data_IF_842270229534
#
_entry.id   IF_842270229534
#
_cell.length_a   1.000
_cell.length_b   1.000
_cell.length_c   1.000
_cell.angle_alpha   90.00
_cell.angle_beta   90.00
_cell.angle_gamma   90.00
#
_symmetry.space_group_name_H-M   'P 1'
#
loop_
_entity.id
_entity.type
_entity.pdbx_description
1 polymer ?
#
# COMPACT_ATOMS: atom_id res chain seq x y z
N UNK A 1 -3.68 2.43 -4.35
CA UNK A 1 -5.24 1.85 -4.41
C UNK A 1 -5.77 3.09 -4.85
N UNK A 2 -7.26 2.93 -5.63
CA UNK A 2 -8.15 3.69 -5.96
C UNK A 2 -9.88 3.40 -5.37
N UNK A 3 -10.46 3.83 -4.32
CA UNK A 3 -11.88 3.23 -4.08
C UNK A 3 -12.60 4.29 -4.50
N UNK A 4 -13.97 3.69 -5.10
CA UNK A 4 -15.03 4.49 -6.08
C UNK A 4 -16.48 4.55 -4.48
N UNK A 5 -15.96 4.12 -3.53
CA UNK A 5 -17.18 4.06 -2.60
C UNK A 5 -17.75 2.63 -2.31
N UNK A 6 -17.33 1.85 -3.43
CA UNK A 6 -18.10 0.38 -3.13
C UNK A 6 -16.66 -0.66 -3.69
N UNK A 7 -15.90 -0.66 -3.95
CA UNK A 7 -14.69 -0.93 -4.69
C UNK A 7 -13.63 -0.59 -4.65
N UNK A 8 -12.66 -1.40 -4.45
CA UNK A 8 -11.21 -1.20 -4.20
C UNK A 8 -10.57 -2.02 -5.74
N UNK A 9 -9.85 -1.08 -6.25
CA UNK A 9 -8.87 -1.11 -7.24
C UNK A 9 -7.75 -1.29 -6.69
N UNK A 10 -6.49 -2.24 -6.64
CA UNK A 10 -5.08 -2.46 -6.05
C UNK A 10 -4.89 -2.08 -6.98
N UNK A 11 -3.92 -0.64 -7.31
CA UNK A 11 -2.77 -0.62 -8.21
C UNK A 11 -1.73 -1.15 -8.24
N UNK A 12 -0.84 -0.92 -6.86
CA UNK A 12 0.09 -2.09 -6.88
C UNK A 12 0.67 -2.13 -5.26
N UNK A 13 1.38 -2.90 -5.01
CA UNK A 13 2.16 -3.38 -3.87
C UNK A 13 3.55 -3.34 -4.16
N UNK A 14 4.17 -2.65 -2.91
CA UNK A 14 5.46 -2.53 -3.21
C UNK A 14 6.34 -2.65 -2.13
N UNK A 15 7.00 -3.20 -2.21
CA UNK A 15 8.15 -3.51 -0.96
C UNK A 15 9.27 -2.56 -1.09
N UNK A 16 9.71 -1.87 0.04
CA UNK A 16 10.76 -1.40 -0.25
C UNK A 16 12.52 -2.55 0.08
N UNK A 17 13.11 -2.52 -0.54
CA UNK A 17 14.42 -2.82 0.05
C UNK A 17 15.00 -2.54 1.89
N UNK A 18 14.99 -1.19 1.61
CA UNK A 18 15.11 -1.04 3.14
C UNK A 18 14.11 -1.23 4.03
N UNK A 19 14.54 -1.66 5.16
CA UNK A 19 13.45 -1.86 6.58
C UNK A 19 12.95 -0.66 7.10
N UNK A 20 11.40 -1.01 7.79
CA UNK A 20 11.11 0.21 8.32
C UNK A 20 11.85 1.14 9.38
N UNK A 21 11.96 2.64 8.81
CA UNK A 21 12.73 3.14 9.84
C UNK A 21 13.23 4.19 8.89
N UNK A 22 13.72 4.01 7.62
CA UNK A 22 14.12 4.83 6.57
C UNK A 22 12.72 5.38 5.77
N UNK A 23 12.97 6.24 5.57
CA UNK A 23 12.18 7.20 5.28
C UNK A 23 11.63 6.79 3.60
N UNK A 24 10.48 6.09 3.19
CA UNK A 24 9.73 5.50 2.03
C UNK A 24 10.57 6.70 0.47
N UNK A 25 10.39 7.90 0.82
CA UNK A 25 11.14 8.58 -0.19
C UNK A 25 12.12 8.25 -0.83
N UNK A 26 13.41 7.79 0.06
CA UNK A 26 14.76 7.33 0.10
C UNK A 26 14.63 6.19 -0.43
N UNK A 27 13.62 4.95 0.15
CA UNK A 27 14.52 3.95 -0.10
C UNK A 27 13.55 2.86 -1.49
N UNK A 28 14.47 2.43 -1.95
CA UNK A 28 14.55 1.74 -3.03
C UNK A 28 13.10 0.82 -3.19
N UNK A 29 12.48 0.39 -3.95
CA UNK A 29 11.14 -0.48 -3.99
C UNK A 29 10.77 -1.38 -5.13
N UNK A 30 10.36 -2.95 -4.93
CA UNK A 30 9.87 -3.57 -5.94
C UNK A 30 8.74 -3.76 -6.35
N UNK A 31 8.39 -3.84 -7.05
CA UNK A 31 6.88 -3.95 -7.74
C UNK A 31 7.18 -5.04 -9.18
N UNK A 32 6.13 -6.06 -9.08
CA UNK A 32 5.57 -7.02 -7.36
C UNK A 32 6.70 -6.72 -6.09
N UNK A 33 5.91 -7.38 -5.14
CA UNK A 33 7.07 -7.45 -4.07
C UNK A 33 8.01 -8.38 -4.14
N UNK A 34 8.71 -8.89 -3.14
CA UNK A 34 9.97 -9.72 -4.00
C UNK A 34 10.00 -10.93 -2.53
N UNK A 35 9.34 -10.54 -1.51
CA UNK A 35 9.13 -11.85 -0.31
C UNK A 35 8.15 -11.37 0.32
N UNK A 36 7.28 -10.54 -0.27
CA UNK A 36 5.99 -10.79 -0.01
C UNK A 36 5.02 -11.86 -0.28
N UNK A 37 4.22 -12.93 0.28
CA UNK A 37 3.53 -14.13 -0.36
C UNK A 37 1.65 -13.56 -0.75
N UNK A 38 1.58 -14.69 -1.10
CA UNK A 38 0.04 -14.10 -1.73
C UNK A 38 -0.74 -14.14 -0.52
N UNK A 39 -0.33 -14.89 0.77
CA UNK A 39 -1.32 -14.62 1.48
C UNK A 39 -1.10 -13.03 2.30
N UNK A 40 -0.05 -12.31 2.40
CA UNK A 40 0.30 -11.10 2.90
C UNK A 40 -0.19 -9.97 1.54
N UNK A 41 -0.36 -10.36 0.72
CA UNK A 41 -0.99 -9.30 -0.47
C UNK A 41 -2.78 -9.50 -0.40
N UNK A 42 -3.29 -10.66 -0.13
CA UNK A 42 -4.49 -10.79 0.80
C UNK A 42 -4.92 -9.89 2.16
N UNK A 43 -3.67 -9.63 3.02
CA UNK A 43 -4.09 -9.19 3.92
C UNK A 43 -3.81 -7.62 4.14
N UNK A 44 -3.06 -7.11 3.16
CA UNK A 44 -2.62 -5.81 2.83
C UNK A 44 -4.19 -5.31 1.86
N UNK A 45 -4.55 -6.55 0.71
CA UNK A 45 -5.67 -5.71 -0.23
C UNK A 45 -6.94 -5.18 1.04
N UNK A 46 -7.37 -6.31 2.30
CA UNK A 46 -8.65 -6.53 2.90
C UNK A 46 -8.31 -5.39 4.05
N UNK A 47 -7.25 -4.85 4.50
CA UNK A 47 -6.71 -3.75 4.82
C UNK A 47 -7.38 -2.33 4.80
N UNK A 48 -6.67 -2.07 3.45
CA UNK A 48 -6.24 -1.22 2.33
C UNK A 48 -8.06 -1.04 2.59
N UNK A 49 -8.97 -1.72 2.06
CA UNK A 49 -10.21 -1.48 1.46
C UNK A 49 -10.94 -0.95 3.01
N UNK A 50 -10.77 -2.03 4.14
CA UNK A 50 -11.36 -1.50 5.79
C UNK A 50 -10.88 -0.32 5.50
N UNK A 51 -9.44 0.03 5.52
CA UNK A 51 -9.53 1.45 5.91
C UNK A 51 -9.58 3.30 4.38
N UNK A 52 -10.16 2.23 3.26
CA UNK A 52 -10.46 3.22 2.65
C UNK A 52 -11.58 3.71 2.79
N UNK A 53 -12.61 2.59 3.16
CA UNK A 53 -14.08 2.61 3.14
C UNK A 53 -14.11 3.30 4.71
N UNK A 54 -13.54 3.60 6.01
CA UNK A 54 -13.87 3.61 7.04
C UNK A 54 -13.49 5.54 7.25
N UNK A 55 -12.48 5.31 6.25
CA UNK A 55 -12.22 7.16 6.14
C UNK A 55 -12.75 7.45 5.38
N UNK A 56 -13.84 7.22 4.26
CA UNK A 56 -14.48 7.79 3.31
C UNK A 56 -13.62 8.30 2.02
N UNK A 57 -12.77 7.36 1.47
CA UNK A 57 -11.98 7.91 0.55
C UNK A 57 -13.09 7.79 -0.92
N UNK A 58 -12.93 8.78 -1.43
CA UNK A 58 -13.64 8.90 -3.43
C UNK A 58 -12.12 9.40 -3.92
N UNK A 59 -11.65 8.35 -4.90
CA UNK A 59 -9.95 8.59 -5.17
C UNK A 59 -9.21 7.78 -4.83
N UNK A 60 -7.71 8.19 -5.26
CA UNK A 60 -6.34 7.27 -4.60
C UNK A 60 -6.10 7.75 -3.65
N UNK A 61 -5.78 6.58 -2.82
CA UNK A 61 -5.57 6.37 -1.25
C UNK A 61 -4.37 5.70 -1.59
N UNK A 62 -2.92 6.28 -0.47
CA UNK A 62 -1.37 5.29 -0.80
C UNK A 62 -1.49 5.10 1.28
N UNK A 63 -1.56 3.77 1.37
CA UNK A 63 -1.16 3.60 2.97
C UNK A 63 0.08 2.55 2.50
N UNK A 64 0.54 3.00 4.03
CA UNK A 64 2.15 2.47 4.55
C UNK A 64 1.99 1.61 5.58
N UNK A 65 2.67 0.12 5.40
CA UNK A 65 2.94 -0.42 6.42
C UNK A 65 4.04 -1.15 6.63
N UNK A 66 3.97 -1.85 7.72
CA UNK A 66 5.30 -2.25 8.06
C UNK A 66 4.98 -3.73 8.28
N UNK A 67 5.43 -5.07 8.24
CA UNK A 67 5.53 -6.29 8.34
C UNK A 67 6.44 -6.66 9.21
N UNK A 68 6.43 -6.91 10.60
CA UNK A 68 7.22 -7.28 11.18
C UNK A 68 6.37 -8.22 11.68
N UNK A 69 7.65 -9.60 12.00
CA UNK A 69 7.14 -11.41 12.01
C UNK A 69 6.11 -10.92 10.72
N UNK A 70 4.95 -11.74 11.57
CA UNK A 70 3.47 -12.70 10.91
C UNK A 70 2.59 -10.40 11.84
N UNK A 71 2.94 -9.71 12.24
CA UNK A 71 2.13 -8.89 12.25
C UNK A 71 2.32 -7.68 11.41
N UNK A 72 1.01 -7.48 10.51
CA UNK A 72 1.17 -6.20 9.99
C UNK A 72 0.74 -5.21 10.75
N UNK A 73 1.70 -4.10 10.63
CA UNK A 73 0.90 -2.50 11.26
C UNK A 73 1.09 -1.68 10.21
N UNK A 74 -0.30 -0.55 10.87
CA UNK A 74 -0.55 0.54 9.48
C UNK A 74 0.48 1.52 9.98
N UNK A 75 1.22 1.80 9.38
CA UNK A 75 2.07 3.00 9.69
C UNK A 75 1.20 4.84 9.46
N UNK A 76 0.58 5.03 8.07
CA UNK A 76 0.20 6.08 7.62
C UNK A 76 -0.84 5.62 6.42
N UNK A 77 -2.02 6.50 6.51
CA UNK A 77 -2.86 6.20 5.04
C UNK A 77 -3.16 7.75 4.58
N UNK A 78 -2.97 8.09 3.94
CA UNK A 78 -3.20 8.85 2.46
C UNK A 78 -4.03 8.89 2.03
N UNK A 79 -5.26 9.80 2.30
CA UNK A 79 -6.74 9.92 0.99
C UNK A 79 -6.58 10.62 0.06
N UNK A 80 -5.02 10.55 -0.38
CA UNK A 80 -4.78 11.13 -1.81
C UNK A 80 -3.77 10.78 -3.04
N UNK A 81 -3.49 11.12 -4.05
CA UNK A 81 -2.38 10.67 -5.04
C UNK A 81 -1.27 10.74 -4.26
N UNK A 82 -0.55 9.95 -4.21
CA UNK A 82 1.39 9.84 -3.62
C UNK A 82 1.99 9.89 -4.87
N UNK A 83 3.10 10.22 -4.65
CA UNK A 83 4.42 10.01 -5.34
C UNK A 83 5.00 9.30 -6.72
N UNK A 84 4.53 7.76 -5.97
CA UNK A 84 4.62 6.19 -6.20
C UNK A 84 3.34 6.02 -7.43
N UNK A 85 2.26 6.56 -6.83
CA UNK A 85 0.93 6.74 -8.59
C UNK A 85 2.06 6.71 -10.24
N UNK A 86 2.73 7.41 -10.46
CA UNK A 86 3.32 7.48 -11.96
C UNK A 86 4.18 6.50 -11.84
N UNK A 87 4.85 5.82 -11.13
CA UNK A 87 6.07 4.80 -11.52
C UNK A 87 5.03 3.33 -11.17
N UNK A 88 3.64 3.21 -10.20
CA UNK A 88 2.80 2.20 -10.38
C UNK A 88 2.06 2.59 -11.90
N UNK A 89 1.83 3.13 -12.31
CA UNK A 89 0.73 3.28 -13.66
C UNK A 89 1.82 3.03 -15.08
N UNK A 90 3.23 2.77 -14.57
CA UNK A 90 4.11 2.11 -15.91
C UNK A 90 4.90 1.37 -15.42
N UNK A 91 5.14 0.52 -14.63
CA UNK A 91 5.35 -0.91 -14.60
C UNK A 91 4.54 -1.89 -15.14
#
# INVERSE_FOLDING_TARGET
ALYDGTELYLGGVMEHIEEAGIHSGDSACALPPITLGGFDIKRLRASTEAIAKGVGVLGLINIQFALSGDILYVLEANPRASRTVPFTSKA
#
